data_IF_129567073844
#
_entry.id   IF_129567073844
#
_cell.length_a   1.000
_cell.length_b   1.000
_cell.length_c   1.000
_cell.angle_alpha   90.00
_cell.angle_beta   90.00
_cell.angle_gamma   90.00
#
_symmetry.space_group_name_H-M   'P 1'
#
loop_
_entity.id
_entity.type
_entity.pdbx_description
1 polymer ?
#
# COMPACT_ATOMS: atom_id res chain seq x y z
N UNK A 1 15.77 -23.17 -2.88
CA UNK A 1 16.02 -22.36 -1.38
C UNK A 1 15.87 -20.94 -1.79
N UNK A 2 15.27 -20.46 -1.03
CA UNK A 2 15.08 -18.71 -0.76
C UNK A 2 16.73 -18.51 -0.46
N UNK A 3 16.79 -17.30 -1.17
CA UNK A 3 18.27 -16.43 -1.14
C UNK A 3 18.21 -15.01 -1.07
N UNK A 4 18.30 -14.26 0.03
CA UNK A 4 18.11 -13.00 -0.30
C UNK A 4 19.14 -11.97 0.29
N UNK A 5 19.98 -11.41 -0.72
CA UNK A 5 20.95 -10.29 -0.19
C UNK A 5 20.29 -8.89 -0.10
N UNK A 6 20.58 -8.08 0.81
CA UNK A 6 19.97 -6.48 1.04
C UNK A 6 21.58 -5.63 1.18
N UNK A 7 21.15 -4.85 0.45
CA UNK A 7 22.17 -3.72 0.68
C UNK A 7 22.04 -2.49 1.55
N UNK A 8 22.17 -3.10 2.53
CA UNK A 8 22.10 -1.85 4.03
C UNK A 8 23.34 -1.74 4.48
N UNK A 9 23.43 -1.00 5.37
CA UNK A 9 24.69 -0.19 6.26
C UNK A 9 24.46 -1.82 7.22
N UNK A 10 26.05 -1.34 7.68
CA UNK A 10 26.65 -2.80 8.62
C UNK A 10 25.71 -2.90 9.74
N UNK A 11 25.16 -1.85 10.38
CA UNK A 11 24.48 -1.32 11.70
C UNK A 11 23.32 -2.13 11.46
N UNK A 12 22.52 -1.83 10.18
CA UNK A 12 21.54 -1.90 9.89
C UNK A 12 21.61 -3.51 10.20
N UNK A 13 22.12 -3.99 9.14
CA UNK A 13 22.85 -6.28 8.96
C UNK A 13 22.60 -6.58 10.38
N UNK A 14 23.51 -5.76 11.55
CA UNK A 14 23.43 -6.21 13.11
C UNK A 14 22.33 -6.44 13.54
N UNK A 15 21.47 -5.05 13.09
CA UNK A 15 20.29 -5.31 14.29
C UNK A 15 19.35 -6.42 13.69
N UNK A 16 19.07 -6.37 12.52
CA UNK A 16 18.51 -7.35 11.81
C UNK A 16 18.77 -9.25 11.95
N UNK A 17 20.25 -9.22 12.17
CA UNK A 17 21.03 -10.43 13.17
C UNK A 17 20.56 -10.70 14.21
N UNK A 18 20.55 -9.17 15.16
CA UNK A 18 20.23 -9.63 16.69
C UNK A 18 18.42 -9.78 16.86
N UNK A 19 17.48 -9.42 16.00
CA UNK A 19 16.18 -9.41 15.60
C UNK A 19 15.99 -11.16 15.18
N UNK A 20 17.18 -11.66 14.73
CA UNK A 20 16.74 -13.80 13.55
C UNK A 20 17.23 -14.09 14.82
N UNK A 21 18.40 -13.61 16.40
CA UNK A 21 19.04 -14.39 16.79
C UNK A 21 17.64 -14.67 18.11
N UNK A 22 17.09 -13.80 18.40
CA UNK A 22 15.71 -13.77 19.45
C UNK A 22 14.97 -14.59 18.59
N UNK A 23 14.57 -14.40 17.29
CA UNK A 23 13.60 -15.45 17.21
C UNK A 23 13.40 -16.40 17.16
N UNK A 24 12.61 -17.63 17.58
CA UNK A 24 12.56 -19.19 17.78
C UNK A 24 12.69 -20.31 16.28
N UNK A 25 12.34 -19.58 15.21
CA UNK A 25 13.02 -20.06 13.86
C UNK A 25 12.76 -18.81 13.07
N UNK A 26 13.35 -19.31 11.88
CA UNK A 26 13.70 -18.70 10.49
C UNK A 26 12.09 -18.49 9.89
N UNK A 27 11.67 -19.43 9.79
CA UNK A 27 10.01 -19.08 9.01
C UNK A 27 9.10 -18.48 10.30
N UNK A 28 9.16 -18.32 11.59
CA UNK A 28 8.78 -17.16 12.38
C UNK A 28 8.89 -15.95 12.17
N UNK A 29 10.20 -15.77 12.16
CA UNK A 29 10.84 -14.43 11.69
C UNK A 29 10.07 -13.73 10.13
N UNK A 30 10.58 -14.98 9.25
CA UNK A 30 9.51 -14.36 8.14
C UNK A 30 8.39 -14.01 7.78
N UNK A 31 7.45 -14.62 8.70
CA UNK A 31 6.11 -14.73 9.02
C UNK A 31 5.58 -13.31 9.10
N UNK A 32 6.57 -12.97 10.03
CA UNK A 32 6.46 -11.67 11.20
C UNK A 32 6.71 -10.50 10.43
N UNK A 33 7.36 -10.47 9.38
CA UNK A 33 7.90 -9.77 8.60
C UNK A 33 6.82 -8.98 7.26
N UNK A 34 6.37 -10.25 6.61
CA UNK A 34 4.72 -10.61 5.90
C UNK A 34 3.57 -9.96 6.84
N UNK A 35 3.41 -10.69 7.78
CA UNK A 35 2.49 -9.89 8.72
C UNK A 35 2.64 -7.91 8.92
N UNK A 36 4.35 -7.65 9.16
CA UNK A 36 3.82 -6.65 9.16
C UNK A 36 3.48 -5.89 7.86
N UNK A 37 3.84 -5.97 7.04
CA UNK A 37 3.68 -5.54 5.83
C UNK A 37 2.31 -5.75 5.13
N UNK A 38 1.67 -6.94 4.93
CA UNK A 38 -0.14 -7.02 5.30
C UNK A 38 -0.77 -5.92 6.06
N UNK A 39 -0.81 -6.03 7.53
CA UNK A 39 -0.91 -4.85 8.07
C UNK A 39 -1.09 -3.35 7.98
N UNK A 40 0.29 -3.03 7.74
CA UNK A 40 0.34 -1.78 6.67
C UNK A 40 -0.19 -1.78 5.62
N UNK A 41 -0.34 -2.44 4.49
CA UNK A 41 -1.18 -2.53 3.84
C UNK A 41 -2.69 -1.96 3.64
N UNK A 42 -3.24 -3.16 4.79
CA UNK A 42 -4.49 -2.79 4.89
C UNK A 42 -4.79 -1.86 5.54
N UNK A 43 -3.98 -0.72 6.38
CA UNK A 43 -4.06 0.25 7.12
C UNK A 43 -4.28 1.64 6.01
N UNK A 44 -3.29 1.32 4.95
CA UNK A 44 -3.63 2.58 4.26
C UNK A 44 -4.29 2.08 3.34
N UNK A 45 -4.96 0.93 2.64
CA UNK A 45 -6.01 0.80 1.87
C UNK A 45 -7.73 1.59 3.19
N UNK A 46 -7.42 1.20 4.31
CA UNK A 46 -8.99 2.14 5.20
C UNK A 46 -8.27 3.47 5.08
N UNK A 47 -7.83 3.85 5.15
CA UNK A 47 -7.15 5.82 4.79
C UNK A 47 -7.39 6.24 3.89
N UNK A 48 -6.90 5.29 2.68
CA UNK A 48 -7.22 5.86 1.05
C UNK A 48 -8.95 5.96 0.89
N UNK A 49 -9.56 5.10 1.35
CA UNK A 49 -11.23 5.00 0.56
C UNK A 49 -11.62 5.87 2.08
N UNK A 50 -11.34 6.41 3.15
CA UNK A 50 -11.78 7.09 3.72
C UNK A 50 -11.69 8.75 3.42
N UNK A 51 -10.23 9.03 2.29
CA UNK A 51 -10.62 10.12 1.55
C UNK A 51 -10.61 10.32 0.52
N UNK A 52 -11.15 8.97 -0.26
CA UNK A 52 -12.11 8.61 -1.63
C UNK A 52 -13.53 9.23 -1.21
N UNK A 53 -14.34 8.39 0.20
CA UNK A 53 -15.37 9.14 0.28
C UNK A 53 -15.70 10.00 0.48
N UNK A 54 -14.50 11.32 1.19
CA UNK A 54 -14.61 12.64 1.08
C UNK A 54 -15.07 13.05 -0.10
N UNK A 55 -14.30 12.72 -0.82
CA UNK A 55 -14.46 12.90 -2.80
C UNK A 55 -15.98 12.31 -2.68
N UNK A 56 -16.43 11.56 -2.87
CA UNK A 56 -17.24 11.32 -3.42
C UNK A 56 -18.59 11.79 -2.88
N UNK A 57 -18.49 11.93 -1.63
CA UNK A 57 -19.92 12.77 -1.17
C UNK A 57 -19.69 14.10 -0.87
N UNK A 58 -18.46 14.82 -1.70
CA UNK A 58 -18.22 16.33 -2.16
C UNK A 58 -19.24 16.22 -3.27
N UNK A 59 -18.36 15.83 -4.27
CA UNK A 59 -18.97 15.74 -5.75
C UNK A 59 -19.53 14.45 -6.38
N UNK A 60 -21.08 13.78 -5.35
CA UNK A 60 -22.01 12.85 -5.28
C UNK A 60 -21.95 12.31 -6.61
N UNK A 61 -20.82 11.55 -5.98
CA UNK A 61 -20.42 10.94 -7.51
C UNK A 61 -19.48 9.35 -7.02
N UNK A 62 -19.64 8.05 -7.63
CA UNK A 62 -18.54 6.79 -6.92
C UNK A 62 -17.39 7.47 -8.00
N UNK A 63 -15.85 6.58 -7.39
CA UNK A 63 -14.68 7.26 -7.01
C UNK A 63 -14.72 6.03 -8.74
N UNK A 64 -14.68 5.09 -9.00
CA UNK A 64 -14.98 4.46 -10.07
C UNK A 64 -15.01 5.24 -11.52
N UNK A 65 -16.40 5.44 -11.29
CA UNK A 65 -17.32 6.41 -12.39
C UNK A 65 -16.71 7.49 -12.66
N UNK A 66 -16.07 8.32 -11.45
CA UNK A 66 -15.00 9.52 -11.71
C UNK A 66 -13.37 9.20 -12.54
N UNK A 67 -13.62 7.97 -12.18
CA UNK A 67 -11.76 7.58 -12.58
C UNK A 67 -12.01 7.56 -14.27
N UNK A 68 -12.96 6.64 -14.37
CA UNK A 68 -13.51 6.11 -15.75
C UNK A 68 -13.37 7.55 -16.86
N UNK A 69 -14.06 8.55 -16.45
CA UNK A 69 -14.31 9.92 -17.08
C UNK A 69 -12.86 10.46 -17.10
N UNK A 70 -11.97 10.42 -16.25
CA UNK A 70 -11.15 10.95 -15.77
C UNK A 70 -9.81 10.30 -16.51
N UNK A 71 -10.27 9.19 -17.04
CA UNK A 71 -8.91 8.45 -17.99
C UNK A 71 -9.26 9.28 -19.27
N UNK A 72 -10.53 9.14 -19.48
CA UNK A 72 -11.06 9.52 -21.10
C UNK A 72 -11.07 10.98 -20.94
N UNK A 73 -10.13 11.95 -20.69
CA UNK A 73 -10.39 13.18 -19.92
C UNK A 73 -11.39 14.21 -20.35
N UNK A 74 -12.63 13.44 -19.51
CA UNK A 74 -14.01 14.17 -19.30
C UNK A 74 -14.21 14.89 -18.31
N UNK A 75 -12.59 14.88 -17.47
CA UNK A 75 -13.28 15.89 -16.05
C UNK A 75 -12.47 17.31 -16.22
N UNK A 76 -12.62 18.12 -15.11
CA UNK A 76 -11.33 19.07 -15.38
C UNK A 76 -9.72 19.01 -14.65
N UNK A 77 -8.95 20.03 -14.78
CA UNK A 77 -7.59 19.58 -14.58
C UNK A 77 -7.69 20.34 -13.21
N UNK A 78 -8.56 20.29 -12.52
CA UNK A 78 -8.75 20.67 -10.65
C UNK A 78 -7.84 20.18 -10.08
N UNK A 79 -6.94 20.82 -8.86
CA UNK A 79 -6.44 19.92 -7.60
C UNK A 79 -7.11 18.85 -7.53
N UNK A 80 -8.16 18.86 -7.01
CA UNK A 80 -9.12 17.83 -6.81
C UNK A 80 -9.19 16.46 -7.42
N UNK A 81 -9.53 16.73 -8.72
CA UNK A 81 -9.40 15.70 -9.78
C UNK A 81 -8.12 14.87 -9.53
N UNK A 82 -7.11 15.82 -9.83
CA UNK A 82 -5.86 15.28 -9.82
C UNK A 82 -5.11 14.33 -8.53
N UNK A 83 -5.54 14.96 -7.37
CA UNK A 83 -5.87 13.87 -6.02
C UNK A 83 -6.59 13.23 -5.93
N UNK A 84 -7.93 13.20 -6.62
CA UNK A 84 -8.76 11.77 -6.06
C UNK A 84 -8.21 10.55 -7.14
N UNK A 85 -8.42 11.12 -8.75
CA UNK A 85 -7.50 10.10 -9.30
C UNK A 85 -6.31 9.41 -8.89
N UNK A 86 -5.43 10.15 -8.00
CA UNK A 86 -4.33 9.54 -7.82
C UNK A 86 -4.21 8.62 -6.55
N UNK A 87 -5.68 9.04 -6.00
CA UNK A 87 -5.87 8.37 -4.50
C UNK A 87 -6.03 6.84 -4.86
N UNK A 88 -7.16 6.81 -5.53
CA UNK A 88 -7.60 5.82 -6.62
C UNK A 88 -6.59 4.77 -7.11
N UNK A 89 -5.53 5.19 -7.21
CA UNK A 89 -4.12 4.20 -8.12
C UNK A 89 -3.69 4.68 -7.12
N UNK A 90 -3.37 5.08 -5.83
CA UNK A 90 -2.55 3.93 -4.84
C UNK A 90 -3.62 3.27 -4.26
N UNK A 91 -5.43 2.66 -4.42
CA UNK A 91 -5.65 2.41 -3.68
C UNK A 91 -5.23 0.99 -4.14
N UNK A 92 -5.45 0.86 -5.65
CA UNK A 92 -5.00 -0.23 -6.63
C UNK A 92 -4.03 -0.81 -6.04
N UNK A 93 -2.97 0.38 -6.14
CA UNK A 93 -1.91 -0.59 -6.49
C UNK A 93 -1.69 -1.22 -4.60
N UNK A 94 -2.12 -0.73 -3.64
CA UNK A 94 -2.02 -1.27 -2.48
C UNK A 94 -3.12 -2.68 -2.67
N UNK A 95 -4.10 -2.58 -2.90
CA UNK A 95 -4.93 -3.70 -3.00
C UNK A 95 -4.07 -4.69 -4.03
N UNK A 96 -3.20 -4.51 -5.13
CA UNK A 96 -2.36 -5.38 -5.64
C UNK A 96 -1.78 -6.23 -4.88
N UNK A 97 -0.66 -5.50 -4.06
CA UNK A 97 0.09 -6.09 -3.23
C UNK A 97 -0.16 -6.53 -2.14
N UNK A 98 -1.35 -6.27 -1.71
CA UNK A 98 -2.18 -7.21 -0.96
C UNK A 98 -2.39 -8.63 -1.17
N UNK A 99 -3.03 -8.51 -2.24
CA UNK A 99 -3.14 -9.92 -3.06
C UNK A 99 -1.77 -10.72 -3.20
N UNK A 100 -0.96 -9.99 -3.42
CA UNK A 100 0.22 -10.99 -3.52
C UNK A 100 1.28 -11.20 -2.35
N UNK A 101 0.64 -10.83 -0.89
CA UNK A 101 1.18 -11.21 -0.07
C UNK A 101 0.32 -11.72 0.85
N UNK A 102 -1.16 -12.07 0.42
CA UNK A 102 -2.31 -12.94 1.07
C UNK A 102 -2.33 -14.37 0.57
#
# INVERSE_FOLDING_TARGET
>A
MFNLQLHISPKTEQRLKAILAYAQDQETFAQNIIAYQIAELQKGIVNIRLDLKKFEEKYKQPTEEFYQQYTQGQTDDSEDSMLWAGLYEMLRDNERKLRELA
#
